data_IF_004722565408
#
_entry.id   IF_004722565408
#
_cell.length_a   1.000
_cell.length_b   1.000
_cell.length_c   1.000
_cell.angle_alpha   90.00
_cell.angle_beta   90.00
_cell.angle_gamma   90.00
#
_symmetry.space_group_name_H-M   'P 1'
#
loop_
_entity.id
_entity.type
_entity.pdbx_description
1 polymer ?
#
# COMPACT_ATOMS: atom_id res chain seq x y z
N UNK A 1 45.88 -30.08 6.14
CA UNK A 1 44.73 -30.68 5.33
C UNK A 1 43.70 -29.81 4.50
N UNK A 2 44.26 -29.22 3.65
CA UNK A 2 43.09 -28.92 2.59
C UNK A 2 43.31 -29.80 1.27
N UNK A 3 42.38 -30.88 0.93
CA UNK A 3 42.35 -31.46 -0.49
C UNK A 3 41.60 -30.52 -1.35
N UNK A 4 42.43 -30.01 -1.86
CA UNK A 4 42.17 -29.39 -3.30
C UNK A 4 41.40 -29.77 -4.06
N UNK A 5 40.04 -30.48 -4.39
CA UNK A 5 38.99 -31.13 -4.89
C UNK A 5 39.67 -30.71 -6.83
N UNK A 6 40.39 -31.87 -7.22
CA UNK A 6 41.15 -31.78 -8.44
C UNK A 6 39.96 -31.40 -9.78
N UNK A 7 38.33 -31.40 -9.18
CA UNK A 7 37.30 -31.62 -10.44
C UNK A 7 36.98 -29.59 -10.14
N UNK A 8 37.23 -29.42 -9.22
CA UNK A 8 36.74 -27.86 -8.63
C UNK A 8 37.20 -26.71 -10.18
N UNK A 9 35.75 -26.39 -11.08
CA UNK A 9 36.12 -25.33 -12.07
C UNK A 9 36.39 -24.32 -11.19
N UNK A 10 37.49 -23.77 -11.96
CA UNK A 10 38.11 -22.25 -12.09
C UNK A 10 36.93 -21.51 -11.92
N UNK A 11 37.44 -20.51 -10.57
CA UNK A 11 36.41 -19.22 -10.82
C UNK A 11 35.82 -18.76 -12.14
N UNK A 12 34.96 -18.26 -12.58
CA UNK A 12 34.78 -17.37 -13.61
C UNK A 12 35.40 -16.47 -14.01
N UNK A 13 36.51 -15.95 -15.41
CA UNK A 13 37.09 -15.15 -15.36
C UNK A 13 36.52 -13.56 -15.28
N UNK A 14 37.12 -13.11 -14.40
CA UNK A 14 36.09 -11.89 -14.43
C UNK A 14 36.22 -11.17 -15.82
N UNK A 15 35.41 -10.94 -16.54
CA UNK A 15 35.24 -9.84 -17.71
C UNK A 15 36.10 -9.14 -17.45
N UNK A 16 37.14 -8.24 -18.48
CA UNK A 16 37.92 -7.55 -18.78
C UNK A 16 37.03 -5.85 -18.50
N UNK A 17 36.95 -5.07 -18.03
CA UNK A 17 36.62 -4.10 -17.82
C UNK A 17 36.50 -3.51 -19.17
N UNK A 18 35.50 -2.73 -19.72
CA UNK A 18 35.45 -1.89 -21.17
C UNK A 18 34.80 -0.75 -20.29
N UNK A 19 35.62 0.23 -21.25
CA UNK A 19 35.19 1.98 -20.72
C UNK A 19 33.95 1.79 -21.72
N UNK A 20 33.08 2.78 -20.66
CA UNK A 20 31.73 3.26 -21.91
C UNK A 20 31.99 4.15 -22.84
N UNK A 21 31.26 3.48 -24.26
CA UNK A 21 30.95 4.61 -25.15
C UNK A 21 30.17 5.85 -24.75
N UNK A 22 30.72 7.05 -25.58
CA UNK A 22 30.21 8.20 -25.04
C UNK A 22 28.43 7.85 -25.71
N UNK A 23 27.76 7.29 -25.61
CA UNK A 23 26.22 7.33 -26.02
C UNK A 23 26.06 6.61 -24.90
N UNK A 24 26.78 5.55 -24.17
CA UNK A 24 26.45 4.65 -22.87
C UNK A 24 26.53 6.02 -21.66
N UNK A 25 27.99 6.53 -21.78
CA UNK A 25 27.89 7.79 -21.13
C UNK A 25 26.69 8.34 -21.14
N UNK A 26 26.12 9.45 -22.25
CA UNK A 26 25.21 10.09 -22.18
C UNK A 26 23.46 9.57 -21.48
N UNK A 27 23.48 8.38 -22.01
CA UNK A 27 22.71 7.40 -21.17
C UNK A 27 22.47 7.33 -19.49
N UNK A 28 23.61 7.36 -18.88
CA UNK A 28 23.99 7.32 -17.64
C UNK A 28 24.29 8.51 -17.07
N UNK A 29 24.34 9.70 -17.31
CA UNK A 29 23.85 10.94 -17.12
C UNK A 29 22.52 11.21 -16.95
N UNK A 30 21.99 10.91 -18.09
CA UNK A 30 20.17 11.10 -18.24
C UNK A 30 19.47 10.56 -17.00
N UNK A 31 20.16 9.12 -16.30
CA UNK A 31 19.42 8.42 -15.78
C UNK A 31 19.71 8.97 -14.28
N UNK A 32 21.29 9.68 -13.83
CA UNK A 32 21.39 10.61 -13.22
C UNK A 32 20.76 11.40 -13.10
N UNK A 33 20.36 12.45 -13.73
CA UNK A 33 19.96 13.80 -14.00
C UNK A 33 18.22 13.27 -13.06
N UNK A 34 17.71 12.61 -14.19
CA UNK A 34 15.78 12.07 -13.89
C UNK A 34 15.97 11.51 -12.20
N UNK A 35 16.97 10.87 -11.76
CA UNK A 35 16.66 10.40 -10.56
C UNK A 35 17.32 11.63 -9.92
N UNK A 36 17.80 12.66 -9.85
CA UNK A 36 17.52 13.44 -9.22
C UNK A 36 16.37 14.79 -9.27
N UNK A 37 15.62 14.62 -10.14
CA UNK A 37 14.13 15.29 -10.22
C UNK A 37 13.55 15.16 -9.34
N UNK A 38 14.05 15.35 -8.32
CA UNK A 38 12.87 14.79 -6.96
C UNK A 38 11.84 16.44 -6.77
N UNK A 39 10.57 15.93 -7.35
CA UNK A 39 8.91 16.75 -8.00
C UNK A 39 9.55 17.61 -8.73
N UNK A 40 10.57 17.99 -9.63
CA UNK A 40 11.02 18.81 -10.48
C UNK A 40 10.03 18.12 -11.75
N UNK A 41 9.13 18.35 -11.94
CA UNK A 41 8.38 17.24 -13.58
C UNK A 41 8.25 17.90 -14.61
N UNK A 42 8.83 19.35 -14.28
CA UNK A 42 9.25 20.00 -15.49
C UNK A 42 10.46 19.65 -16.03
N UNK A 43 11.36 19.56 -15.55
CA UNK A 43 12.99 18.95 -15.74
C UNK A 43 12.74 18.01 -16.25
N UNK A 44 12.15 16.71 -15.75
CA UNK A 44 12.09 15.29 -15.87
C UNK A 44 11.17 15.54 -17.36
N UNK A 45 10.59 15.94 -17.17
CA UNK A 45 9.46 15.80 -18.96
C UNK A 45 10.83 16.35 -20.30
N UNK A 46 11.76 17.67 -19.69
CA UNK A 46 12.36 18.22 -20.80
C UNK A 46 13.31 17.25 -21.12
N UNK A 47 13.82 16.64 -19.71
CA UNK A 47 15.13 15.13 -20.07
C UNK A 47 14.60 13.88 -21.02
N UNK A 48 13.32 13.87 -20.97
CA UNK A 48 12.92 12.95 -21.73
C UNK A 48 12.64 13.05 -23.19
N UNK A 49 12.53 14.47 -23.38
CA UNK A 49 12.23 15.46 -24.76
C UNK A 49 13.66 15.41 -25.39
N UNK A 50 14.55 15.77 -24.67
CA UNK A 50 16.08 15.63 -25.28
C UNK A 50 16.81 14.65 -25.30
N UNK A 51 16.72 13.61 -24.44
CA UNK A 51 16.46 11.94 -25.10
C UNK A 51 16.27 11.32 -26.31
N UNK A 52 14.74 12.06 -26.63
CA UNK A 52 14.21 11.77 -27.82
C UNK A 52 14.75 12.41 -28.84
N UNK A 53 14.98 13.51 -28.72
CA UNK A 53 15.82 14.32 -29.82
C UNK A 53 17.25 13.78 -30.23
N UNK A 54 18.01 13.19 -29.06
CA UNK A 54 19.26 12.46 -29.24
C UNK A 54 19.04 11.13 -29.74
N UNK A 55 17.93 11.07 -30.38
CA UNK A 55 17.08 9.34 -30.43
C UNK A 55 18.30 8.24 -29.63
N UNK A 56 18.00 8.59 -28.32
CA UNK A 56 18.76 7.48 -27.53
C UNK A 56 17.05 6.83 -26.94
N UNK A 57 17.52 5.18 -26.85
CA UNK A 57 15.69 4.52 -26.42
C UNK A 57 15.65 4.71 -24.86
N UNK A 58 14.21 5.81 -24.67
CA UNK A 58 14.24 5.35 -23.08
C UNK A 58 13.14 4.13 -22.90
N UNK A 59 14.13 3.65 -21.67
CA UNK A 59 13.72 2.51 -21.21
C UNK A 59 12.69 2.96 -19.37
N UNK A 60 11.83 1.88 -18.54
CA UNK A 60 11.88 2.24 -17.60
C UNK A 60 12.61 2.69 -16.68
N UNK A 61 13.98 2.75 -17.05
CA UNK A 61 14.97 3.71 -15.59
C UNK A 61 14.97 5.24 -16.28
N UNK A 62 14.32 5.43 -17.43
CA UNK A 62 14.14 6.90 -17.85
C UNK A 62 12.63 7.68 -17.34
N UNK A 63 11.81 6.32 -17.78
CA UNK A 63 10.27 6.65 -17.39
C UNK A 63 9.69 6.82 -16.10
N UNK A 64 10.33 5.96 -15.15
CA UNK A 64 9.62 5.35 -13.31
C UNK A 64 9.89 6.86 -13.14
N UNK A 65 11.45 7.59 -13.02
CA UNK A 65 11.51 8.49 -12.58
C UNK A 65 11.22 9.91 -12.83
N UNK A 66 10.66 9.87 -13.69
CA UNK A 66 9.54 11.01 -14.63
C UNK A 66 8.52 10.91 -13.88
N UNK A 67 7.33 9.66 -14.17
CA UNK A 67 6.26 9.65 -13.26
C UNK A 67 6.43 9.77 -12.09
N UNK A 68 7.30 9.32 -11.11
CA UNK A 68 7.54 9.74 -9.85
C UNK A 68 7.84 11.08 -9.42
N UNK A 69 8.52 12.16 -10.13
CA UNK A 69 8.98 13.19 -10.22
C UNK A 69 7.43 13.78 -10.87
N UNK A 70 6.50 13.96 -11.08
CA UNK A 70 5.02 14.20 -11.58
C UNK A 70 4.35 13.90 -10.21
N UNK A 71 4.35 12.76 -10.16
CA UNK A 71 3.75 12.33 -8.61
C UNK A 71 4.26 12.92 -7.12
N UNK A 72 5.47 13.19 -7.03
CA UNK A 72 5.83 14.07 -5.82
C UNK A 72 4.99 15.69 -5.90
N UNK A 73 5.18 15.99 -7.54
CA UNK A 73 4.54 17.03 -8.04
C UNK A 73 2.85 17.65 -7.87
N UNK A 74 2.17 16.12 -7.29
CA UNK A 74 1.27 15.86 -7.37
C UNK A 74 0.09 16.14 -8.96
N UNK A 75 1.07 16.05 -10.46
CA UNK A 75 0.91 15.98 -11.40
C UNK A 75 0.29 14.73 -11.92
N UNK A 76 -1.02 14.42 -11.33
CA UNK A 76 -1.29 13.49 -11.93
C UNK A 76 -2.17 13.23 -13.62
N UNK A 77 -2.09 14.70 -14.55
CA UNK A 77 -2.28 14.26 -15.42
C UNK A 77 -0.87 14.09 -16.56
N UNK A 78 -0.23 14.56 -16.28
CA UNK A 78 1.41 14.19 -16.86
C UNK A 78 1.95 12.55 -16.43
N UNK A 79 1.52 12.42 -14.97
CA UNK A 79 1.47 11.18 -14.68
C UNK A 79 0.99 10.21 -15.92
N UNK A 80 -0.51 10.50 -16.01
CA UNK A 80 -1.20 9.32 -16.84
C UNK A 80 -0.85 9.66 -17.96
N UNK A 81 -0.16 10.66 -18.91
CA UNK A 81 0.32 11.02 -20.27
C UNK A 81 1.32 10.10 -20.23
N UNK A 82 2.23 10.27 -19.09
CA UNK A 82 3.72 9.33 -19.17
C UNK A 82 3.15 8.09 -19.42
N UNK A 83 2.46 6.84 -18.51
CA UNK A 83 1.82 5.87 -18.73
C UNK A 83 1.40 5.58 -20.08
N UNK A 84 0.72 6.53 -20.92
CA UNK A 84 0.47 6.64 -22.16
C UNK A 84 1.97 6.37 -22.83
N UNK A 85 2.59 7.48 -22.90
CA UNK A 85 4.00 7.22 -23.82
C UNK A 85 4.32 6.27 -23.63
N UNK A 86 5.15 5.88 -22.65
CA UNK A 86 5.70 4.76 -22.27
C UNK A 86 5.43 3.43 -22.93
N UNK A 87 3.93 2.56 -23.40
CA UNK A 87 3.36 2.19 -24.68
C UNK A 87 4.01 2.42 -26.50
N UNK A 88 3.63 3.96 -26.26
CA UNK A 88 4.08 4.03 -27.29
C UNK A 88 5.25 4.21 -27.59
N UNK A 89 6.03 4.31 -27.23
CA UNK A 89 7.55 3.88 -26.88
C UNK A 89 8.13 2.92 -26.39
N UNK A 90 7.26 1.62 -27.18
CA UNK A 90 7.25 0.62 -26.44
C UNK A 90 8.39 -0.25 -25.20
N UNK A 91 7.83 0.64 -24.40
CA UNK A 91 8.32 0.77 -22.83
C UNK A 91 7.34 0.17 -22.22
N UNK A 92 6.98 -0.50 -22.29
CA UNK A 92 5.11 -0.89 -21.21
C UNK A 92 5.20 -0.36 -19.40
N UNK A 93 4.24 0.31 -19.37
CA UNK A 93 4.39 0.59 -17.46
C UNK A 93 4.44 -0.77 -17.04
N UNK A 94 5.44 -0.10 -15.82
CA UNK A 94 5.67 -1.58 -14.72
C UNK A 94 4.93 -1.42 -13.55
N UNK A 95 5.26 -1.80 -12.29
CA UNK A 95 4.28 -1.64 -11.04
C UNK A 95 4.38 -0.31 -10.14
N UNK A 96 6.06 -0.22 -10.40
CA UNK A 96 6.72 1.61 -10.07
C UNK A 96 5.63 2.27 -10.71
N UNK A 97 5.72 2.40 -11.69
CA UNK A 97 5.05 3.25 -12.90
C UNK A 97 3.46 3.71 -12.14
N UNK A 98 3.23 2.56 -12.25
CA UNK A 98 1.46 2.18 -11.93
C UNK A 98 1.54 2.99 -10.50
N UNK A 99 2.24 2.48 -9.67
CA UNK A 99 1.85 2.87 -8.48
C UNK A 99 2.30 4.51 -7.97
N UNK A 100 3.20 5.17 -8.72
CA UNK A 100 3.85 6.37 -8.68
C UNK A 100 2.74 7.43 -9.19
N UNK A 101 2.09 6.91 -10.63
CA UNK A 101 0.36 7.54 -10.84
C UNK A 101 -0.71 7.49 -9.88
N UNK A 102 -1.15 6.53 -9.44
CA UNK A 102 -1.81 6.24 -8.35
C UNK A 102 -1.52 7.34 -6.90
N UNK A 103 -0.45 6.96 -6.45
CA UNK A 103 0.13 8.36 -5.35
C UNK A 103 -0.22 9.91 -5.94
N UNK A 104 0.27 10.16 -7.25
CA UNK A 104 -0.30 11.36 -8.16
C UNK A 104 -1.52 11.70 -7.43
N UNK A 105 -2.16 10.59 -7.91
CA UNK A 105 -3.51 10.89 -7.64
C UNK A 105 -3.97 11.71 -5.93
N UNK A 106 -3.60 10.83 -5.36
CA UNK A 106 -3.52 11.30 -4.04
C UNK A 106 -3.03 12.85 -3.72
N UNK A 107 -1.61 13.31 -3.86
CA UNK A 107 -1.73 14.57 -3.71
C UNK A 107 -2.90 15.78 -4.05
N UNK A 108 -3.43 15.55 -5.30
CA UNK A 108 -4.24 16.61 -5.29
C UNK A 108 -5.61 16.11 -5.24
N UNK A 109 -6.24 15.13 -4.74
CA UNK A 109 -7.43 14.46 -4.57
C UNK A 109 -8.21 14.33 -5.09
N UNK A 110 -7.42 13.17 -6.48
CA UNK A 110 -8.13 13.23 -7.62
C UNK A 110 -8.28 11.65 -7.28
N UNK A 111 -9.04 11.31 -6.07
CA UNK A 111 -9.35 9.42 -5.84
C UNK A 111 -9.86 9.08 -6.53
N UNK A 112 -11.02 9.81 -7.81
CA UNK A 112 -11.79 9.07 -8.27
C UNK A 112 -11.17 8.29 -9.44
N UNK A 113 -9.63 9.18 -10.34
CA UNK A 113 -8.97 8.33 -10.94
C UNK A 113 -7.55 7.33 -10.70
N UNK A 114 -8.18 7.02 -9.24
CA UNK A 114 -6.71 5.60 -8.75
C UNK A 114 -7.35 4.67 -9.11
N UNK A 115 -8.93 4.42 -9.05
CA UNK A 115 -9.41 2.99 -9.63
C UNK A 115 -9.35 2.54 -11.18
N UNK A 116 -9.34 3.74 -11.57
CA UNK A 116 -9.10 3.04 -13.57
C UNK A 116 -7.77 2.76 -13.17
N UNK A 117 -6.84 2.95 -12.41
CA UNK A 117 -5.38 2.54 -12.90
C UNK A 117 -5.34 0.98 -12.41
N UNK A 118 -5.79 0.89 -11.49
CA UNK A 118 -6.21 -0.61 -10.36
C UNK A 118 -6.48 -1.60 -11.95
N UNK A 119 -7.42 -1.35 -12.22
CA UNK A 119 -8.25 -2.23 -13.34
C UNK A 119 -7.33 -2.25 -14.43
N UNK A 120 -7.07 -0.91 -14.86
CA UNK A 120 -6.09 -1.00 -16.39
C UNK A 120 -4.71 -1.81 -15.42
N UNK A 121 -4.28 -1.98 -14.82
CA UNK A 121 -2.98 -2.66 -14.34
C UNK A 121 -3.53 -3.82 -14.49
N UNK A 122 -4.26 -4.39 -13.93
CA UNK A 122 -4.66 -6.05 -13.72
C UNK A 122 -5.34 -6.25 -15.27
N UNK A 123 -5.55 -5.43 -16.31
CA UNK A 123 -6.06 -5.45 -17.87
C UNK A 123 -4.72 -6.35 -18.78
N UNK A 124 -3.74 -5.56 -18.06
CA UNK A 124 -2.34 -5.84 -18.47
C UNK A 124 -1.62 -6.83 -17.82
N UNK A 125 -2.31 -7.63 -16.86
CA UNK A 125 -1.58 -8.56 -16.27
C UNK A 125 -0.48 -8.48 -15.04
N UNK A 126 -0.49 -7.30 -14.62
CA UNK A 126 0.05 -6.21 -13.35
C UNK A 126 -1.06 -6.70 -12.59
N UNK A 127 -0.81 -7.30 -11.70
CA UNK A 127 -1.37 -8.14 -10.21
C UNK A 127 -1.18 -7.27 -9.60
N UNK A 128 -1.76 -6.20 -8.65
CA UNK A 128 -1.62 -5.36 -7.56
C UNK A 128 -0.80 -6.24 -6.44
N UNK A 129 0.12 -5.20 -5.96
CA UNK A 129 0.95 -5.22 -5.05
C UNK A 129 0.61 -4.53 -3.75
N UNK A 130 1.31 -5.68 -2.36
CA UNK A 130 1.18 -4.90 -1.19
C UNK A 130 1.61 -3.34 -1.11
N UNK A 131 1.94 -2.89 -1.75
CA UNK A 131 2.81 -1.40 -1.87
C UNK A 131 0.88 -0.54 -2.58
N UNK A 132 0.58 -1.44 -3.76
CA UNK A 132 -0.04 -0.86 -4.63
C UNK A 132 -1.37 -0.73 -3.43
N UNK A 133 -1.82 -1.51 -2.79
CA UNK A 133 -2.88 -2.08 -1.94
C UNK A 133 -2.95 -0.72 -0.87
N UNK A 134 -1.77 -0.43 -0.35
CA UNK A 134 -1.51 0.39 0.73
C UNK A 134 -2.06 1.75 0.23
N UNK A 135 -1.19 2.26 -0.87
CA UNK A 135 -1.64 3.05 -1.12
C UNK A 135 -2.83 3.55 -1.96
N UNK A 136 -3.31 2.63 -2.49
CA UNK A 136 -4.73 2.88 -2.81
C UNK A 136 -5.72 2.70 -1.65
N UNK A 137 -5.49 1.76 -0.41
CA UNK A 137 -6.32 2.20 0.40
C UNK A 137 -6.26 3.63 1.22
N UNK A 138 -5.02 4.07 1.44
CA UNK A 138 -4.58 5.45 2.30
C UNK A 138 -5.96 6.33 1.08
N UNK A 139 -6.02 6.23 0.32
CA UNK A 139 -6.41 6.96 -0.99
C UNK A 139 -7.85 7.00 -0.19
N UNK A 140 -8.48 5.92 -0.28
CA UNK A 140 -9.87 5.71 0.13
C UNK A 140 -10.44 6.07 1.71
N UNK A 141 -9.35 5.98 2.47
CA UNK A 141 -9.67 6.33 3.47
C UNK A 141 -9.77 7.82 3.68
N UNK A 142 -8.42 8.79 3.33
CA UNK A 142 -8.73 9.93 3.32
C UNK A 142 -10.25 10.30 2.63
N UNK A 143 -10.79 9.79 1.73
CA UNK A 143 -11.81 10.64 1.02
C UNK A 143 -13.16 9.78 1.35
N UNK A 144 -13.28 8.81 2.40
CA UNK A 144 -14.39 8.76 3.31
C UNK A 144 -14.60 7.33 2.20
N UNK A 145 -14.11 6.77 2.02
CA UNK A 145 -14.78 5.58 0.78
C UNK A 145 -14.97 3.81 1.37
N UNK A 146 -15.31 4.38 2.77
CA UNK A 146 -15.44 3.29 3.54
C UNK A 146 -15.60 1.87 2.91
N UNK A 147 -16.79 1.93 2.43
CA UNK A 147 -17.12 0.38 1.54
C UNK A 147 -15.82 -0.58 0.57
N UNK A 148 -15.40 0.62 -0.05
CA UNK A 148 -14.14 0.19 -1.36
C UNK A 148 -13.39 0.08 -0.31
N UNK A 149 -12.91 0.60 0.31
CA UNK A 149 -11.62 0.46 1.07
C UNK A 149 -11.75 -0.97 1.64
N UNK A 150 -13.29 -1.45 2.30
CA UNK A 150 -13.60 -2.80 2.65
C UNK A 150 -13.10 -3.89 1.45
N UNK A 151 -13.75 -3.73 0.42
CA UNK A 151 -13.34 -4.71 -0.69
C UNK A 151 -11.81 -4.84 -1.39
N UNK A 152 -11.23 -3.70 -1.09
CA UNK A 152 -9.43 -3.34 -1.59
C UNK A 152 -8.98 -4.35 -0.51
N UNK A 153 -9.26 -4.32 0.76
CA UNK A 153 -8.72 -4.68 1.94
C UNK A 153 -8.92 -6.42 1.84
N UNK A 154 -10.37 -6.76 1.75
CA UNK A 154 -10.25 -8.18 1.27
C UNK A 154 -9.79 -9.08 0.67
N UNK A 155 -9.76 -8.05 -0.74
CA UNK A 155 -8.97 -8.57 -1.89
C UNK A 155 -7.68 -9.30 -1.63
N UNK A 156 -6.88 -8.46 -1.14
CA UNK A 156 -5.54 -7.61 -0.70
C UNK A 156 -5.50 -9.03 0.34
N UNK A 157 -5.70 -9.05 1.40
CA UNK A 157 -5.89 -10.44 2.49
C UNK A 157 -5.92 -11.74 1.78
N UNK A 158 -7.02 -11.74 0.93
CA UNK A 158 -6.89 -13.13 -0.01
C UNK A 158 -6.26 -13.27 -1.21
N UNK A 159 -5.05 -12.37 -1.20
CA UNK A 159 -4.28 -12.62 -2.21
C UNK A 159 -2.96 -13.03 -1.46
N UNK A 160 -2.98 -12.82 0.29
CA UNK A 160 -2.35 -13.27 1.16
C UNK A 160 -0.78 -12.03 1.38
N UNK A 161 -1.42 -11.36 1.07
CA UNK A 161 -0.76 -9.68 1.46
C UNK A 161 -0.77 -9.17 2.16
N UNK A 162 -1.74 -9.64 3.57
CA UNK A 162 -2.21 -9.00 4.82
C UNK A 162 -2.01 -10.00 5.67
N UNK A 163 -1.25 -10.43 6.27
CA UNK A 163 -1.61 -11.21 7.72
C UNK A 163 -1.20 -10.80 8.58
N UNK A 164 -2.24 -9.79 8.82
CA UNK A 164 -2.37 -9.47 10.45
C UNK A 164 -2.67 -10.05 11.26
N UNK A 165 -3.14 -11.00 11.14
CA UNK A 165 -3.90 -12.14 12.13
C UNK A 165 -3.11 -12.97 13.03
N UNK A 166 -2.17 -12.96 13.98
CA UNK A 166 -1.21 -13.92 14.63
C UNK A 166 -1.68 -14.44 15.79
N UNK A 167 -1.45 -15.67 16.26
CA UNK A 167 -1.38 -16.64 17.46
C UNK A 167 -2.60 -16.91 17.21
N UNK A 168 -3.18 -17.32 16.84
CA UNK A 168 -4.82 -17.79 16.04
C UNK A 168 -5.47 -16.81 16.33
N UNK A 169 -5.43 -15.79 15.81
CA UNK A 169 -6.58 -14.51 16.08
C UNK A 169 -6.17 -13.82 17.19
N UNK A 170 -5.72 -14.20 18.19
CA UNK A 170 -5.73 -13.26 19.49
C UNK A 170 -4.85 -12.11 19.17
N UNK A 171 -3.74 -11.92 18.41
CA UNK A 171 -3.61 -10.32 17.97
C UNK A 171 -3.52 -10.09 16.97
N UNK A 172 -3.81 -8.54 16.40
CA UNK A 172 -3.87 -8.16 15.23
C UNK A 172 -2.89 -7.34 15.55
N UNK A 173 -1.96 -7.57 14.72
CA UNK A 173 -0.41 -7.16 14.78
C UNK A 173 -0.04 -6.37 13.55
N UNK A 174 -0.38 -4.65 13.80
CA UNK A 174 -0.27 -3.65 12.98
C UNK A 174 1.28 -2.99 12.82
N UNK A 175 2.18 -3.44 13.44
CA UNK A 175 3.36 -3.28 13.47
C UNK A 175 4.23 -2.74 11.98
N UNK A 176 4.11 -3.63 10.69
CA UNK A 176 4.45 -3.24 9.74
C UNK A 176 3.33 -2.86 8.52
N UNK A 177 2.46 -2.63 9.39
CA UNK A 177 0.92 -1.40 8.92
C UNK A 177 1.22 -0.06 8.94
N UNK A 178 1.10 0.79 7.49
CA UNK A 178 1.07 1.71 7.59
C UNK A 178 -0.73 2.47 8.40
N UNK A 179 -0.03 3.59 9.18
CA UNK A 179 -0.86 4.30 9.96
C UNK A 179 -2.28 4.54 9.45
N UNK A 180 -2.49 4.71 8.49
CA UNK A 180 -3.29 5.29 7.53
C UNK A 180 -4.28 3.99 7.29
N UNK A 181 -3.60 2.49 6.86
CA UNK A 181 -4.25 1.39 6.20
C UNK A 181 -4.45 1.16 7.92
N UNK A 182 -3.89 1.01 9.16
CA UNK A 182 -4.11 0.35 10.41
C UNK A 182 -5.68 0.47 10.98
N UNK A 183 -6.10 1.94 10.46
CA UNK A 183 -7.86 2.03 10.69
C UNK A 183 -8.84 1.50 9.51
N UNK A 184 -8.06 1.44 8.44
CA UNK A 184 -9.40 0.30 7.59
C UNK A 184 -9.07 -1.16 8.61
N UNK A 185 -7.54 -1.83 8.96
CA UNK A 185 -7.52 -3.05 9.67
C UNK A 185 -8.41 -3.63 10.85
N UNK A 186 -8.27 -2.37 11.86
CA UNK A 186 -8.53 -2.09 13.22
C UNK A 186 -10.44 -1.78 12.55
N UNK A 187 -10.88 -1.43 12.08
CA UNK A 187 -12.41 -0.96 11.89
C UNK A 187 -12.84 -2.39 11.62
N UNK A 188 -12.17 -3.03 10.34
CA UNK A 188 -12.54 -4.44 9.34
C UNK A 188 -12.51 -5.61 10.60
N UNK A 189 -10.96 -6.01 11.14
CA UNK A 189 -10.99 -6.77 12.39
C UNK A 189 -12.71 -6.03 13.82
N UNK A 190 -12.61 -5.04 13.95
CA UNK A 190 -13.78 -5.18 15.06
C UNK A 190 -15.12 -6.21 14.61
N UNK A 191 -15.16 -5.24 12.88
CA UNK A 191 -16.40 -5.34 13.14
C UNK A 191 -16.65 -7.33 12.59
N UNK A 192 -15.45 -7.74 11.68
CA UNK A 192 -16.00 -9.55 11.48
C UNK A 192 -15.75 -9.96 12.86
N UNK A 193 -14.80 -9.56 13.72
CA UNK A 193 -15.25 -10.37 15.21
C UNK A 193 -16.82 -10.20 15.83
N UNK A 194 -17.12 -9.16 16.23
CA UNK A 194 -18.08 -8.71 16.15
C UNK A 194 -19.46 -9.67 15.92
N UNK A 195 -19.31 -9.44 14.48
CA UNK A 195 -20.17 -10.46 13.72
C UNK A 195 -20.26 -12.05 13.99
N UNK A 196 -18.98 -12.24 13.92
CA UNK A 196 -18.75 -13.84 14.54
C UNK A 196 -19.38 -14.23 15.83
N UNK A 197 -19.20 -13.27 16.43
CA UNK A 197 -19.46 -13.45 18.38
C UNK A 197 -20.89 -13.36 18.65
N UNK A 198 -21.76 -12.31 17.62
CA UNK A 198 -23.08 -12.45 17.57
C UNK A 198 -24.05 -13.47 17.37
N UNK A 199 -23.03 -13.84 15.90
CA UNK A 199 -23.78 -15.65 15.65
C UNK A 199 -23.32 -16.62 15.86
N UNK A 200 -22.32 -17.03 16.71
CA UNK A 200 -21.80 -17.92 17.41
C UNK A 200 -22.25 -18.01 18.93
N UNK A 201 -22.43 -17.18 19.57
CA UNK A 201 -22.37 -16.74 20.88
C UNK A 201 -21.25 -16.78 21.77
N UNK A 202 -20.54 -17.26 21.59
CA UNK A 202 -19.16 -17.56 22.56
C UNK A 202 -17.75 -16.87 21.62
N UNK A 203 -17.97 -15.47 21.96
CA UNK A 203 -16.57 -14.93 22.34
C UNK A 203 -15.31 -15.54 22.66
N UNK A 204 -14.33 -16.53 22.17
CA UNK A 204 -13.37 -17.06 22.42
C UNK A 204 -12.64 -16.59 23.75
N UNK A 205 -12.28 -17.17 24.62
CA UNK A 205 -11.67 -16.41 25.75
C UNK A 205 -11.14 -14.85 26.11
N UNK A 206 -11.81 -14.16 25.78
CA UNK A 206 -10.99 -12.74 26.39
C UNK A 206 -11.29 -11.66 25.40
N UNK A 207 -11.71 -11.56 24.14
CA UNK A 207 -11.66 -10.50 23.00
C UNK A 207 -9.99 -10.94 22.09
N UNK A 208 -9.58 -9.83 21.81
CA UNK A 208 -8.28 -9.59 20.80
C UNK A 208 -7.37 -8.68 21.76
N UNK A 209 -6.05 -8.23 21.19
CA UNK A 209 -5.24 -7.41 21.38
C UNK A 209 -4.80 -6.95 19.73
N UNK A 210 -4.83 -5.43 19.87
CA UNK A 210 -4.34 -4.75 19.10
C UNK A 210 -2.53 -4.67 19.12
N UNK A 211 -1.57 -4.70 18.47
CA UNK A 211 -0.29 -4.39 18.54
C UNK A 211 0.04 -3.10 17.81
N UNK A 212 0.68 -2.08 18.21
CA UNK A 212 0.82 -1.28 17.16
C UNK A 212 2.05 -0.91 16.91
N UNK A 213 2.76 -1.55 17.76
CA UNK A 213 4.32 -1.03 17.50
C UNK A 213 5.73 -0.59 19.16
N UNK A 214 6.50 -0.49 19.26
CA UNK A 214 7.12 -0.36 19.88
C UNK A 214 6.92 1.49 20.72
N UNK A 215 7.10 1.98 21.51
CA UNK A 215 6.87 3.89 21.78
C UNK A 215 8.04 4.15 21.27
N UNK A 216 7.52 4.85 19.92
CA UNK A 216 8.37 5.64 18.90
C UNK A 216 7.06 6.76 18.63
N UNK A 217 8.20 7.71 17.88
CA UNK A 217 6.69 8.89 17.34
C UNK A 217 5.79 8.46 16.45
N UNK A 218 6.90 6.76 15.75
CA UNK A 218 5.68 7.35 14.13
C UNK A 218 4.73 6.21 14.57
N UNK A 219 5.14 4.99 15.70
CA UNK A 219 4.01 4.68 16.28
C UNK A 219 3.15 5.09 17.37
N UNK A 220 3.46 6.75 17.66
CA UNK A 220 2.02 7.20 18.46
C UNK A 220 1.20 7.55 17.73
N UNK A 221 1.60 8.20 16.69
CA UNK A 221 0.36 8.26 15.15
C UNK A 221 -0.52 7.03 14.78
N UNK A 222 0.03 5.66 14.63
CA UNK A 222 -0.74 5.02 14.45
C UNK A 222 -1.47 4.57 15.75
N UNK A 223 -0.94 4.36 16.96
CA UNK A 223 -1.78 3.65 18.59
C UNK A 223 -3.02 4.83 18.18
N UNK A 224 -3.03 6.71 17.87
CA UNK A 224 -3.42 7.09 18.32
C UNK A 224 -5.01 6.83 17.47
N UNK A 225 -4.61 6.73 15.67
CA UNK A 225 -5.79 6.59 14.52
C UNK A 225 -6.60 5.12 14.86
N UNK A 226 -5.84 4.13 15.30
CA UNK A 226 -6.25 2.99 15.85
C UNK A 226 -7.69 3.12 17.36
N UNK A 227 -7.10 3.73 18.63
CA UNK A 227 -7.75 4.31 19.48
C UNK A 227 -8.91 5.59 18.92
N UNK A 228 -8.92 6.78 18.18
CA UNK A 228 -9.59 6.84 17.73
C UNK A 228 -10.50 5.80 16.77
N UNK A 229 -10.93 5.03 15.99
CA UNK A 229 -11.41 4.52 15.46
C UNK A 229 -12.02 3.17 16.45
N UNK A 230 -11.70 2.22 17.45
CA UNK A 230 -12.13 1.87 18.54
C UNK A 230 -13.22 3.05 19.39
N UNK A 231 -12.54 4.72 19.62
CA UNK A 231 -13.52 4.86 20.42
C UNK A 231 -14.75 5.82 19.97
N UNK A 232 -14.12 6.39 18.82
CA UNK A 232 -15.10 7.08 18.66
C UNK A 232 -16.13 6.68 17.31
N UNK A 233 -15.69 5.42 16.68
CA UNK A 233 -16.86 4.40 15.55
C UNK A 233 -17.06 3.36 16.54
N UNK A 234 -16.67 2.87 17.42
CA UNK A 234 -17.32 1.65 18.12
C UNK A 234 -17.52 2.24 19.49
N UNK A 235 -17.43 3.24 20.20
CA UNK A 235 -17.58 3.57 21.23
C UNK A 235 -16.96 2.86 22.65
N UNK A 236 -16.13 2.18 22.44
CA UNK A 236 -15.21 1.28 23.39
C UNK A 236 -13.96 1.75 24.12
N UNK A 237 -14.59 1.39 25.38
CA UNK A 237 -13.90 1.96 26.39
C UNK A 237 -12.53 0.65 26.70
N UNK A 238 -11.51 1.24 25.57
CA UNK A 238 -10.20 0.79 25.01
C UNK A 238 -9.12 1.36 26.46
N UNK A 239 -8.37 0.21 27.13
CA UNK A 239 -7.10 0.36 27.91
C UNK A 239 -5.19 -0.15 27.12
N UNK A 240 -4.83 1.14 26.98
CA UNK A 240 -3.36 1.04 26.52
C UNK A 240 -2.49 0.25 27.83
N UNK A 241 -1.83 -1.14 27.46
CA UNK A 241 -1.40 -1.50 28.68
C UNK A 241 0.23 -0.25 28.61
N UNK A 242 -0.21 -0.37 30.10
CA UNK A 242 1.11 0.65 30.44
C UNK A 242 2.92 0.07 30.41
N UNK A 243 2.36 -0.99 30.84
CA UNK A 243 3.82 -2.02 31.09
C UNK A 243 4.32 -2.64 29.62
N UNK A 244 3.39 -2.51 28.70
CA UNK A 244 3.53 -2.60 26.82
C UNK A 244 2.98 -1.90 26.03
N UNK A 245 3.37 -0.87 25.89
CA UNK A 245 3.08 0.09 24.75
C UNK A 245 2.79 -0.35 23.56
N UNK A 246 1.87 0.28 22.80
CA UNK A 246 1.54 -0.70 21.82
C UNK A 246 0.25 -1.74 21.42
N UNK A 247 0.45 -2.21 22.93
CA UNK A 247 -0.67 -3.15 23.27
C UNK A 247 -2.00 -3.16 23.52
N UNK A 248 -3.02 -2.70 22.88
CA UNK A 248 -4.77 -2.22 22.56
C UNK A 248 -5.27 -3.80 23.56
N UNK A 249 -6.00 -3.74 24.31
CA UNK A 249 -7.11 -4.88 24.71
C UNK A 249 -8.60 -4.67 24.01
N UNK A 250 -9.12 -5.72 23.63
CA UNK A 250 -10.32 -5.42 23.34
C UNK A 250 -11.45 -6.54 23.92
N UNK A 251 -12.21 -6.27 24.93
CA UNK A 251 -12.54 -7.41 25.51
C UNK A 251 -14.03 -8.52 24.81
N UNK A 252 -13.89 -9.15 25.04
CA UNK A 252 -15.15 -10.13 24.39
C UNK A 252 -16.81 -9.50 24.89
N UNK A 253 -16.77 -8.93 26.23
CA UNK A 253 -18.01 -8.30 26.21
C UNK A 253 -18.57 -7.27 25.14
N UNK A 254 -17.69 -6.24 25.06
CA UNK A 254 -18.15 -5.16 24.07
C UNK A 254 -17.64 -5.68 22.89
N UNK A 255 -17.00 -6.39 22.38
CA UNK A 255 -17.61 -7.16 20.86
C UNK A 255 -18.86 -8.15 20.92
N UNK A 256 -19.65 -8.65 21.87
CA UNK A 256 -20.75 -9.06 21.98
C UNK A 256 -21.89 -7.81 21.72
N UNK A 257 -21.58 -6.59 22.71
CA UNK A 257 -22.20 -5.81 22.20
C UNK A 257 -22.58 -5.27 21.21
N UNK A 258 -21.37 -4.64 20.80
CA UNK A 258 -21.25 -4.18 19.04
C UNK A 258 -22.30 -5.45 18.32
N UNK A 259 -21.89 -6.55 18.34
CA UNK A 259 -22.28 -7.51 17.47
C UNK A 259 -23.82 -7.38 17.15
N UNK A 260 -24.48 -7.51 18.58
CA UNK A 260 -25.94 -6.93 19.02
C UNK A 260 -26.43 -5.57 18.26
N UNK A 261 -25.45 -4.98 18.39
CA UNK A 261 -26.02 -3.33 17.90
C UNK A 261 -26.09 -3.67 16.10
N UNK A 262 -25.34 -4.36 15.87
CA UNK A 262 -24.99 -4.65 14.30
C UNK A 262 -26.26 -5.04 13.65
N UNK A 263 -26.51 -6.32 14.24
CA UNK A 263 -27.34 -7.25 13.91
C UNK A 263 -28.91 -6.72 13.87
N UNK A 264 -29.31 -5.85 15.11
CA UNK A 264 -30.12 -4.70 14.96
C UNK A 264 -30.63 -4.03 14.44
N UNK A 265 -29.68 -3.13 13.88
CA UNK A 265 -29.41 -2.24 13.06
C UNK A 265 -29.44 -2.37 11.35
N UNK A 266 -29.06 -4.10 10.82
CA UNK A 266 -29.19 -4.34 9.98
C UNK A 266 -30.70 -4.74 9.69
N UNK A 267 -31.57 -5.27 10.66
CA UNK A 267 -32.94 -5.81 10.47
C UNK A 267 -33.36 -4.46 10.14
N UNK A 268 -33.54 -3.69 10.99
CA UNK A 268 -34.32 -1.99 10.12
C UNK A 268 -34.04 -1.77 9.35
N UNK A 269 -32.89 -2.02 8.51
CA UNK A 269 -32.95 -1.29 7.22
C UNK A 269 -33.39 -2.16 6.33
N UNK A 270 -33.20 -3.49 6.60
CA UNK A 270 -33.77 -4.48 5.76
C UNK A 270 -35.76 -3.94 5.92
N UNK A 271 -36.08 -3.76 6.85
CA UNK A 271 -37.33 -3.16 7.02
C UNK A 271 -37.42 -2.23 6.02
N UNK A 272 -36.57 -1.48 5.82
CA UNK A 272 -37.23 0.02 5.15
C UNK A 272 -36.94 -0.75 3.66
N UNK A 273 -36.12 -0.72 3.30
CA UNK A 273 -36.02 -1.34 1.20
C UNK A 273 -36.72 -2.40 1.34
N UNK A 274 -37.84 -3.01 2.28
CA UNK A 274 -38.64 -4.30 2.21
C UNK A 274 -40.32 -3.37 2.11
N UNK A 275 -40.34 -2.00 2.13
CA UNK A 275 -41.49 -1.02 2.03
C UNK A 275 -41.14 -0.53 0.57
#
# INVERSE_FOLDING_TARGET
TRTSDPRARPPPRRRPWVEPSPREMAILEYEEDLAACEGDWARALELLRDMGQQRLQRTARHWVPAVMSCAQAGRWEEAFQLLTDMEKWRSPPCHSAYNAAIEACEQQGAYERAGPLMLEMRQRGLMPQLDTYTKFLRILVQNGRAEEARTMYAEATAQGLFDVWVNRGRFLDLQEVPSEVAEVVVRFAVEERADFVARKGKAGKGGFFVLTGPAEKSTAYKQQAVLRVMREEFGLKVRVDPARFGRIQLKGEELKRIGVERLTAQADTGKVHAR
#
